data_IF_506878386311
#
_entry.id   IF_506878386311
#
_cell.length_a   1.000
_cell.length_b   1.000
_cell.length_c   1.000
_cell.angle_alpha   90.00
_cell.angle_beta   90.00
_cell.angle_gamma   90.00
#
_symmetry.space_group_name_H-M   'P 1'
#
loop_
_entity.id
_entity.type
_entity.pdbx_description
1 polymer ?
#
# COMPACT_ATOMS: atom_id res chain seq x y z
N UNK A 1 -19.09 -2.61 -0.91
CA UNK A 1 -19.26 -3.28 -2.61
C UNK A 1 -19.27 -2.58 -3.88
N UNK A 2 -20.49 -1.43 -3.44
CA UNK A 2 -20.42 -0.76 -4.67
C UNK A 2 -19.66 0.31 -4.70
N UNK A 3 -18.91 0.59 -3.87
CA UNK A 3 -17.89 1.33 -4.11
C UNK A 3 -16.41 0.98 -4.56
N UNK A 4 -16.15 -0.07 -4.67
CA UNK A 4 -14.90 -0.80 -4.94
C UNK A 4 -15.05 -0.48 -6.69
N UNK A 5 -16.11 -1.22 -7.33
CA UNK A 5 -16.69 -1.34 -8.03
C UNK A 5 -16.63 -0.09 -9.49
N UNK A 6 -16.64 0.63 -8.63
CA UNK A 6 -16.70 2.13 -8.90
C UNK A 6 -15.30 2.54 -9.40
N UNK A 7 -14.18 2.60 -7.99
CA UNK A 7 -13.12 2.94 -8.25
C UNK A 7 -12.05 1.87 -9.45
N UNK A 8 -12.49 0.64 -9.21
CA UNK A 8 -12.10 0.05 -10.75
C UNK A 8 -12.53 0.47 -11.73
N UNK A 9 -13.34 1.24 -12.05
CA UNK A 9 -14.36 1.35 -13.20
C UNK A 9 -13.26 2.43 -13.67
N UNK A 10 -13.40 3.47 -12.64
CA UNK A 10 -12.61 4.28 -12.62
C UNK A 10 -11.15 4.45 -12.91
N UNK A 11 -10.41 3.79 -12.49
CA UNK A 11 -8.49 3.26 -12.54
C UNK A 11 -8.74 2.48 -14.39
N UNK A 12 -10.12 1.82 -14.58
CA UNK A 12 -9.51 1.46 -16.01
C UNK A 12 -9.92 2.08 -16.97
N UNK A 13 -10.63 3.28 -16.78
CA UNK A 13 -11.02 4.28 -17.52
C UNK A 13 -9.56 5.31 -17.84
N UNK A 14 -8.94 5.32 -17.14
CA UNK A 14 -7.54 6.28 -16.82
C UNK A 14 -6.46 5.63 -17.53
N UNK A 15 -6.12 4.26 -17.39
CA UNK A 15 -5.88 3.44 -18.30
C UNK A 15 -5.69 3.01 -19.45
N UNK A 16 -6.68 3.36 -19.87
CA UNK A 16 -7.24 3.74 -21.30
C UNK A 16 -7.35 4.29 -21.99
N UNK A 17 -6.87 5.60 -21.05
CA UNK A 17 -7.01 6.80 -21.61
C UNK A 17 -5.38 7.47 -22.09
N UNK A 18 -4.42 6.31 -21.38
CA UNK A 18 -2.71 6.56 -21.77
C UNK A 18 -2.75 5.31 -22.60
N UNK A 19 -3.57 3.83 -22.51
CA UNK A 19 -3.24 2.82 -22.98
C UNK A 19 -4.39 2.15 -23.77
N UNK A 20 -4.67 2.50 -25.13
CA UNK A 20 -5.95 2.39 -25.42
C UNK A 20 -6.42 0.88 -25.81
N UNK A 21 -5.51 0.42 -26.35
CA UNK A 21 -5.93 -1.23 -26.50
C UNK A 21 -5.97 -1.95 -25.06
N UNK A 22 -5.99 -1.54 -23.75
CA UNK A 22 -6.67 -1.74 -22.64
C UNK A 22 -8.17 -2.00 -23.01
N UNK A 23 -8.94 -1.22 -23.61
CA UNK A 23 -10.14 -1.31 -23.11
C UNK A 23 -10.88 -2.72 -23.70
N UNK A 24 -10.23 -3.36 -24.33
CA UNK A 24 -10.81 -4.46 -25.30
C UNK A 24 -10.55 -5.65 -23.75
N UNK A 25 -9.70 -5.03 -23.05
CA UNK A 25 -8.82 -6.40 -22.13
C UNK A 25 -10.52 -6.32 -20.75
N UNK A 26 -10.57 -7.59 -20.21
CA UNK A 26 -11.08 -7.77 -19.25
C UNK A 26 -10.35 -8.04 -18.05
N UNK A 27 -10.61 -7.70 -16.85
CA UNK A 27 -9.75 -7.68 -15.48
C UNK A 27 -9.71 -8.80 -15.07
N UNK A 28 -8.50 -9.64 -15.13
CA UNK A 28 -8.25 -10.87 -14.37
C UNK A 28 -8.60 -11.41 -12.80
N UNK A 29 -8.26 -10.14 -12.41
CA UNK A 29 -8.04 -10.22 -10.97
C UNK A 29 -8.11 -8.78 -9.83
N UNK A 30 -8.94 -8.33 -9.24
CA UNK A 30 -8.77 -7.68 -8.15
C UNK A 30 -8.30 -7.94 -6.73
N UNK A 31 -7.09 -6.62 -6.01
CA UNK A 31 -6.87 -7.21 -4.62
C UNK A 31 -7.27 -5.85 -4.23
N UNK A 32 -7.39 -6.04 -2.77
CA UNK A 32 -6.97 -4.52 -1.50
C UNK A 32 -6.48 -5.26 -0.74
N UNK A 33 -5.44 -4.16 -0.03
CA UNK A 33 -4.31 -4.49 1.02
C UNK A 33 -5.09 -3.72 2.00
N UNK A 34 -4.59 -3.88 3.41
CA UNK A 34 -4.42 -2.69 4.46
C UNK A 34 -3.22 -1.68 4.21
N UNK A 35 -3.13 -0.34 4.38
CA UNK A 35 -1.62 0.37 4.45
C UNK A 35 -1.96 0.89 5.67
N UNK A 36 -1.26 0.39 6.74
CA UNK A 36 -1.07 1.23 7.92
C UNK A 36 -0.90 2.68 7.52
N UNK A 37 -1.33 3.86 8.31
CA UNK A 37 -0.67 4.98 8.51
C UNK A 37 -0.71 5.20 9.84
N UNK A 38 0.48 6.44 10.07
CA UNK A 38 0.38 6.65 11.53
C UNK A 38 -0.23 8.08 11.61
N UNK A 39 -0.70 9.01 12.55
CA UNK A 39 -1.45 10.04 13.00
C UNK A 39 -0.77 11.26 12.25
N UNK A 40 0.45 10.82 12.53
CA UNK A 40 1.28 12.26 12.17
C UNK A 40 1.53 11.69 10.02
N UNK A 41 2.21 10.77 9.40
CA UNK A 41 2.52 10.24 8.62
C UNK A 41 3.74 9.47 8.63
N UNK A 42 4.39 9.72 9.65
CA UNK A 42 6.02 9.33 9.88
C UNK A 42 5.67 7.48 10.35
N UNK A 43 6.80 6.68 9.66
CA UNK A 43 6.99 5.46 10.54
C UNK A 43 7.01 4.79 11.55
N UNK A 44 6.40 4.30 12.36
CA UNK A 44 6.43 3.55 13.51
C UNK A 44 7.53 2.57 13.57
N UNK A 45 8.62 2.84 13.61
CA UNK A 45 10.00 2.04 14.11
C UNK A 45 10.54 2.43 14.86
N UNK A 46 11.14 1.04 15.76
CA UNK A 46 11.90 1.08 17.21
C UNK A 46 11.68 0.00 18.12
N UNK A 47 12.42 0.01 19.32
CA UNK A 47 11.92 -0.91 19.97
C UNK A 47 10.74 -0.43 20.67
N UNK A 48 9.95 -1.32 21.15
CA UNK A 48 8.66 -1.57 22.19
C UNK A 48 8.97 -1.49 23.46
N UNK A 49 9.05 0.00 24.40
CA UNK A 49 9.77 -0.08 25.66
C UNK A 49 9.35 -1.29 26.86
N UNK A 50 8.02 -1.76 26.89
CA UNK A 50 7.14 -3.05 27.09
C UNK A 50 7.71 -4.30 27.50
N UNK A 51 8.72 -5.16 26.20
CA UNK A 51 9.19 -5.89 26.23
C UNK A 51 10.47 -6.00 25.61
N UNK A 52 11.16 -6.82 26.47
CA UNK A 52 13.10 -7.23 25.88
C UNK A 52 12.70 -7.86 24.54
N UNK A 53 13.50 -7.30 23.61
CA UNK A 53 14.11 -7.87 22.45
C UNK A 53 12.89 -7.37 21.24
N UNK A 54 11.68 -6.59 21.77
CA UNK A 54 10.55 -6.81 20.64
C UNK A 54 10.65 -5.37 20.21
N UNK A 55 10.58 -5.06 18.55
CA UNK A 55 10.65 -3.88 17.93
C UNK A 55 9.56 -3.84 16.89
N UNK A 56 8.89 -2.84 16.67
CA UNK A 56 8.05 -2.53 15.73
C UNK A 56 8.63 -2.11 14.08
N UNK A 57 7.82 -2.48 13.48
CA UNK A 57 8.12 -1.60 11.73
C UNK A 57 6.72 -1.75 11.36
N UNK A 58 6.19 -0.85 11.11
CA UNK A 58 4.43 -0.23 10.48
C UNK A 58 4.60 1.17 10.48
N UNK A 59 3.83 1.58 9.65
CA UNK A 59 2.95 3.16 9.36
C UNK A 59 4.04 3.14 8.01
N UNK A 60 4.35 2.40 7.35
CA UNK A 60 4.96 3.02 6.18
C UNK A 60 4.17 3.40 4.74
N UNK A 61 3.22 3.39 5.41
CA UNK A 61 1.90 3.76 4.12
C UNK A 61 1.73 3.01 2.68
N UNK A 62 2.13 4.06 1.94
CA UNK A 62 1.84 3.57 -0.12
C UNK A 62 3.45 3.51 0.03
N UNK A 63 4.21 3.55 0.75
CA UNK A 63 5.80 3.59 0.28
C UNK A 63 6.61 2.22 1.04
N UNK A 64 5.48 1.16 1.72
CA UNK A 64 6.53 -0.32 2.38
C UNK A 64 7.04 -0.65 1.00
N UNK A 65 7.03 -0.59 0.03
CA UNK A 65 7.38 -1.44 -1.09
C UNK A 65 9.34 -0.89 -0.96
N UNK A 66 9.12 0.36 -1.29
CA UNK A 66 10.34 0.58 -1.79
C UNK A 66 11.14 0.91 -0.51
N UNK A 67 11.06 1.24 0.63
CA UNK A 67 11.21 1.87 1.96
C UNK A 67 11.68 0.32 3.11
N UNK A 68 10.87 -0.65 3.02
CA UNK A 68 11.10 -1.71 3.82
C UNK A 68 12.19 -2.64 3.76
N UNK A 69 12.80 -2.73 2.64
CA UNK A 69 14.56 -3.07 2.92
C UNK A 69 15.57 -2.39 3.63
N UNK A 70 14.84 -1.22 3.80
CA UNK A 70 15.90 -0.60 4.58
C UNK A 70 15.39 -0.09 6.01
N UNK A 71 14.23 -0.18 6.25
CA UNK A 71 13.35 0.00 7.53
C UNK A 71 14.48 -0.52 8.62
N UNK A 72 14.55 -1.90 7.95
CA UNK A 72 15.87 -3.08 8.88
C UNK A 72 17.43 -2.77 9.72
N UNK A 73 17.53 -1.89 8.85
CA UNK A 73 19.25 -1.01 9.15
C UNK A 73 19.69 -1.38 10.46
N UNK A 74 19.21 -0.67 11.30
CA UNK A 74 19.76 -0.39 12.54
C UNK A 74 18.70 -0.93 14.06
N UNK A 75 18.17 -1.67 13.29
CA UNK A 75 17.52 -2.61 14.71
C UNK A 75 18.91 -3.86 15.31
#
# INVERSE_FOLDING_TARGET
MKSILMELSLKKNHATEILPFLSDLSINRTWAGFLPFSLDGDPIIGKIPAYKNLYIVSGLASSGFGRGPMSGKNF
#
